data_IF_920054042626
#
_entry.id   IF_920054042626
#
_cell.length_a   1.000
_cell.length_b   1.000
_cell.length_c   1.000
_cell.angle_alpha   90.00
_cell.angle_beta   90.00
_cell.angle_gamma   90.00
#
_symmetry.space_group_name_H-M   'P 1'
#
loop_
_entity.id
_entity.type
_entity.pdbx_description
1 polymer ?
#
# COMPACT_ATOMS: atom_id res chain seq x y z
N UNK A 1 -69.43 8.49 45.54
CA UNK A 1 -70.95 7.50 44.64
C UNK A 1 -71.52 8.31 43.70
N UNK A 2 -70.78 8.08 42.69
CA UNK A 2 -71.18 8.84 41.73
C UNK A 2 -70.69 7.46 40.52
N UNK A 3 -71.97 6.87 39.75
CA UNK A 3 -72.07 5.86 38.44
C UNK A 3 -72.14 6.89 37.20
N UNK A 4 -71.41 6.61 36.18
CA UNK A 4 -71.81 7.01 34.81
C UNK A 4 -70.68 6.82 34.42
N UNK A 5 -70.47 6.16 33.24
CA UNK A 5 -71.04 5.26 31.99
C UNK A 5 -70.35 4.83 31.00
N UNK A 6 -70.08 3.18 30.98
CA UNK A 6 -69.33 2.71 29.74
C UNK A 6 -70.36 3.05 28.62
N UNK A 7 -69.78 3.25 27.32
CA UNK A 7 -70.41 3.33 26.22
C UNK A 7 -70.10 1.94 25.41
N UNK A 8 -70.42 1.06 24.66
CA UNK A 8 -70.25 -0.57 23.74
C UNK A 8 -69.92 0.25 22.87
N UNK A 9 -69.02 -0.57 21.96
CA UNK A 9 -69.29 -1.14 21.23
C UNK A 9 -69.00 -0.12 19.93
N UNK A 10 -68.34 -0.33 18.66
CA UNK A 10 -68.90 -0.54 17.72
C UNK A 10 -67.37 -1.20 16.71
N UNK A 11 -67.10 -1.92 16.64
CA UNK A 11 -65.96 -3.26 15.21
C UNK A 11 -66.40 -2.42 14.49
N UNK A 12 -66.12 -1.33 13.53
CA UNK A 12 -66.20 -1.55 12.13
C UNK A 12 -64.82 -2.91 11.40
N UNK A 13 -64.86 -3.41 10.77
CA UNK A 13 -64.07 -4.61 10.37
C UNK A 13 -63.87 -3.99 8.93
N UNK A 14 -63.10 -3.51 8.63
CA UNK A 14 -62.54 -2.71 7.34
C UNK A 14 -61.03 -3.54 6.91
N UNK A 15 -61.60 -4.61 6.14
CA UNK A 15 -60.41 -5.16 5.29
C UNK A 15 -59.42 -4.25 4.69
N UNK A 16 -58.84 -3.97 5.47
CA UNK A 16 -57.35 -2.90 4.86
C UNK A 16 -56.63 -3.59 3.94
N UNK A 17 -56.79 -3.73 2.82
CA UNK A 17 -55.50 -3.88 1.76
C UNK A 17 -54.01 -3.42 2.46
N UNK A 18 -53.46 -5.08 2.70
CA UNK A 18 -52.04 -5.03 3.48
C UNK A 18 -51.65 -4.21 2.43
N UNK A 19 -50.75 -2.95 2.74
CA UNK A 19 -49.80 -2.50 1.94
C UNK A 19 -48.85 -2.50 2.48
N UNK A 20 -47.95 -3.70 1.99
CA UNK A 20 -46.87 -4.26 2.16
C UNK A 20 -45.62 -2.42 2.04
N UNK A 21 -45.77 -1.59 3.11
CA UNK A 21 -44.76 -0.80 3.32
C UNK A 21 -43.54 -1.62 3.25
N UNK A 22 -43.03 -2.14 2.55
CA UNK A 22 -41.86 -2.52 2.34
C UNK A 22 -40.81 -1.96 3.13
N UNK A 23 -40.14 -2.19 4.07
CA UNK A 23 -39.32 -1.99 5.25
C UNK A 23 -38.34 -1.07 4.21
N UNK A 24 -38.42 -0.07 4.63
CA UNK A 24 -37.92 0.79 3.91
C UNK A 24 -36.77 0.61 4.96
N UNK A 25 -35.56 0.25 4.56
CA UNK A 25 -34.12 0.45 5.79
C UNK A 25 -34.33 1.38 5.56
N UNK A 26 -33.91 1.75 7.30
CA UNK A 26 -33.62 3.36 7.77
C UNK A 26 -32.41 3.14 7.01
N UNK A 27 -32.39 5.06 6.63
CA UNK A 27 -31.29 5.13 5.81
C UNK A 27 -30.26 5.30 7.15
N UNK A 28 -28.53 3.95 7.26
CA UNK A 28 -28.20 3.73 8.10
C UNK A 28 -27.02 5.04 8.15
N UNK A 29 -27.46 6.08 8.85
CA UNK A 29 -26.43 6.97 9.01
C UNK A 29 -24.81 6.91 9.05
N UNK A 30 -24.26 6.73 8.35
CA UNK A 30 -22.78 6.49 8.77
C UNK A 30 -22.27 7.04 9.94
N UNK A 31 -21.17 6.88 10.41
CA UNK A 31 -20.86 7.65 11.61
C UNK A 31 -19.40 8.24 10.33
N UNK A 32 -19.22 9.59 10.81
CA UNK A 32 -18.51 10.31 10.76
C UNK A 32 -16.60 9.65 10.71
N UNK A 33 -15.62 9.31 9.72
CA UNK A 33 -14.58 8.61 9.49
C UNK A 33 -13.54 9.11 10.23
N UNK A 34 -12.84 8.48 11.09
CA UNK A 34 -11.57 9.57 11.95
C UNK A 34 -10.62 9.12 10.69
N UNK A 35 -9.97 10.35 10.76
CA UNK A 35 -8.42 10.80 9.32
C UNK A 35 -6.90 9.43 9.62
N UNK A 36 -7.73 8.53 10.48
CA UNK A 36 -6.40 7.36 10.57
C UNK A 36 -5.26 7.88 11.69
N UNK A 37 -4.58 6.93 11.76
CA UNK A 37 -3.17 7.29 12.47
C UNK A 37 -2.09 7.03 12.35
N UNK A 38 -1.64 8.40 11.81
CA UNK A 38 -0.42 8.47 10.75
C UNK A 38 0.12 10.10 10.66
N UNK A 39 1.37 10.38 10.56
CA UNK A 39 2.10 11.43 10.57
C UNK A 39 1.25 11.90 9.37
N UNK A 40 0.67 11.10 7.93
CA UNK A 40 0.48 11.49 7.00
C UNK A 40 -1.42 12.63 7.75
N UNK A 41 -1.97 11.59 7.90
CA UNK A 41 -3.08 12.00 9.01
C UNK A 41 -2.97 13.09 9.90
N UNK A 42 -2.17 13.29 10.79
CA UNK A 42 -1.61 14.22 11.31
C UNK A 42 -1.50 16.38 10.81
N UNK A 43 -0.50 15.96 9.82
CA UNK A 43 -0.23 17.39 9.03
C UNK A 43 -1.63 17.13 7.84
N UNK A 44 -2.66 16.40 7.64
CA UNK A 44 -3.82 16.57 7.11
C UNK A 44 -4.49 17.39 7.43
N UNK A 45 -4.97 16.81 9.14
CA UNK A 45 -5.40 17.46 9.98
C UNK A 45 -5.68 18.52 10.66
N UNK A 46 -3.92 19.26 10.67
CA UNK A 46 -3.35 20.06 11.42
C UNK A 46 -3.57 21.25 10.32
N UNK A 47 -3.00 21.07 8.54
CA UNK A 47 -3.25 22.26 7.60
C UNK A 47 -4.31 22.17 7.68
N UNK A 48 -5.53 21.46 7.44
CA UNK A 48 -7.31 21.57 7.42
C UNK A 48 -7.33 22.73 8.52
N UNK A 49 -7.74 22.34 9.83
CA UNK A 49 -7.92 23.19 11.30
C UNK A 49 -6.90 24.42 11.27
N UNK A 50 -6.15 24.31 11.47
CA UNK A 50 -5.14 26.02 11.37
C UNK A 50 -5.21 26.41 10.66
N UNK A 51 -5.46 25.95 9.32
CA UNK A 51 -5.83 27.20 8.35
C UNK A 51 -6.92 27.67 8.31
N UNK A 52 -8.00 27.17 8.71
CA UNK A 52 -9.59 28.10 8.68
C UNK A 52 -9.51 28.60 9.86
N UNK A 53 -8.42 28.40 11.35
CA UNK A 53 -8.60 28.84 12.18
C UNK A 53 -8.13 30.01 11.73
N UNK A 54 -6.60 30.19 11.10
CA UNK A 54 -5.76 31.57 10.96
C UNK A 54 -6.89 32.35 10.15
N UNK A 55 -7.64 32.02 9.11
CA UNK A 55 -8.03 32.53 8.57
C UNK A 55 -9.63 33.19 9.48
N UNK A 56 -10.04 32.44 10.58
CA UNK A 56 -11.07 33.04 11.36
C UNK A 56 -10.64 33.89 12.47
N UNK A 57 -9.38 34.41 12.10
CA UNK A 57 -8.84 36.06 13.39
C UNK A 57 -8.53 34.95 15.13
N UNK A 58 -8.16 33.96 14.74
CA UNK A 58 -7.98 32.99 16.54
C UNK A 58 -6.67 34.03 16.85
N UNK A 59 -7.38 34.21 17.84
CA UNK A 59 -6.33 34.87 19.05
C UNK A 59 -4.39 34.16 18.93
N UNK A 60 -4.23 32.42 18.92
CA UNK A 60 -3.30 31.77 19.46
C UNK A 60 -3.00 31.57 18.43
N UNK A 61 -2.53 32.69 17.33
CA UNK A 61 -2.11 32.48 15.94
C UNK A 61 -0.73 32.07 15.82
N UNK A 62 0.05 32.26 16.62
CA UNK A 62 2.13 31.82 16.71
C UNK A 62 1.60 29.73 17.52
N UNK A 63 0.81 29.89 18.19
CA UNK A 63 0.67 28.31 18.71
C UNK A 63 0.26 27.40 17.24
N UNK A 64 -1.08 27.77 16.13
CA UNK A 64 -1.15 27.58 15.59
C UNK A 64 -0.19 26.82 14.14
N UNK A 65 0.62 28.06 13.94
CA UNK A 65 1.38 28.20 12.94
C UNK A 65 3.01 26.92 13.47
N UNK A 66 3.21 27.31 14.63
CA UNK A 66 4.16 26.18 15.18
C UNK A 66 3.97 24.61 15.00
N UNK A 67 2.26 24.77 14.93
CA UNK A 67 1.62 23.20 15.08
C UNK A 67 2.00 22.57 13.80
N UNK A 68 1.46 23.23 12.78
CA UNK A 68 1.18 23.19 11.55
C UNK A 68 2.89 22.99 11.03
N UNK A 69 3.53 23.81 11.19
CA UNK A 69 4.76 23.41 11.24
C UNK A 69 6.00 22.62 11.49
N UNK A 70 5.51 21.96 12.57
CA UNK A 70 5.81 20.85 13.23
C UNK A 70 5.88 19.79 12.87
N UNK A 71 4.26 19.45 12.23
CA UNK A 71 3.59 18.65 11.42
C UNK A 71 3.59 17.84 9.95
N UNK A 72 3.88 19.48 9.39
CA UNK A 72 5.02 19.63 8.05
C UNK A 72 6.31 19.11 7.94
N UNK A 73 7.05 19.51 9.42
CA UNK A 73 8.49 18.94 9.17
C UNK A 73 8.44 17.37 9.71
N UNK A 74 7.63 17.12 10.17
CA UNK A 74 6.96 15.61 10.82
C UNK A 74 7.17 14.72 9.57
N UNK A 75 6.28 14.80 8.24
CA UNK A 75 6.12 14.42 7.05
C UNK A 75 6.92 14.57 6.23
N UNK A 76 7.81 15.43 6.13
CA UNK A 76 9.22 15.94 5.27
C UNK A 76 10.34 14.51 5.85
N UNK A 77 10.21 14.72 7.27
CA UNK A 77 11.30 14.13 7.83
C UNK A 77 11.37 12.55 7.22
N UNK A 78 10.06 12.23 7.78
CA UNK A 78 9.48 10.89 7.54
C UNK A 78 9.83 10.30 6.35
N UNK A 79 9.28 11.45 4.98
CA UNK A 79 9.51 11.17 3.37
C UNK A 79 11.00 10.95 3.23
N UNK A 80 11.67 11.85 3.73
CA UNK A 80 13.19 12.24 3.89
C UNK A 80 14.19 10.81 3.84
N UNK A 81 13.51 10.14 5.50
CA UNK A 81 14.07 9.36 6.17
C UNK A 81 13.72 8.38 4.79
N UNK A 82 12.62 8.02 4.57
CA UNK A 82 11.86 6.67 3.97
C UNK A 82 12.57 6.66 2.47
N UNK A 83 13.03 7.92 1.66
CA UNK A 83 13.60 7.83 0.83
C UNK A 83 15.38 7.76 0.67
N UNK A 84 15.72 7.90 2.22
CA UNK A 84 17.20 7.57 2.37
C UNK A 84 17.09 5.83 2.52
N UNK A 85 17.05 5.38 3.27
CA UNK A 85 16.60 4.06 3.41
C UNK A 85 16.38 3.37 2.24
N UNK A 86 15.51 3.27 1.33
CA UNK A 86 15.23 2.86 -0.29
C UNK A 86 16.57 3.10 -0.81
N UNK A 87 17.33 4.47 -0.59
CA UNK A 87 18.33 4.58 -1.26
C UNK A 87 19.20 3.79 -0.89
N UNK A 88 19.55 3.88 0.44
CA UNK A 88 20.93 3.11 1.12
C UNK A 88 20.65 1.36 0.72
N UNK A 89 18.94 0.22 0.45
CA UNK A 89 18.63 -0.46 0.02
C UNK A 89 18.86 -0.90 -1.50
N UNK A 90 18.76 -0.02 -2.12
CA UNK A 90 18.81 -0.10 -3.56
C UNK A 90 20.37 -0.35 -3.31
N UNK A 91 21.58 0.94 -3.27
CA UNK A 91 22.69 1.08 -3.67
C UNK A 91 23.68 -0.08 -2.63
N UNK A 92 23.75 -0.27 -1.70
CA UNK A 92 24.15 -0.98 -0.56
C UNK A 92 23.73 -2.77 -0.74
N UNK A 93 22.51 -3.09 -0.99
CA UNK A 93 21.62 -4.49 -0.60
C UNK A 93 21.62 -4.82 -2.15
N UNK A 94 20.85 -4.66 -3.10
CA UNK A 94 20.29 -4.70 -4.45
C UNK A 94 21.09 -4.65 -5.33
N UNK A 95 21.78 -3.85 -5.37
CA UNK A 95 23.20 -3.81 -6.65
C UNK A 95 23.88 -5.10 -6.20
N UNK A 96 24.55 -4.88 -5.09
CA UNK A 96 25.34 -5.88 -4.66
C UNK A 96 25.08 -7.08 -4.92
N UNK A 97 23.38 -7.83 -4.65
CA UNK A 97 22.57 -8.97 -4.99
C UNK A 97 22.74 -9.54 -6.26
N UNK A 98 22.11 -8.34 -7.22
CA UNK A 98 22.13 -8.50 -8.67
C UNK A 98 23.23 -8.75 -9.09
N UNK A 99 24.49 -8.36 -8.80
CA UNK A 99 25.59 -8.57 -9.27
C UNK A 99 26.06 -10.00 -9.25
N UNK A 100 26.35 -10.21 -7.58
CA UNK A 100 26.42 -11.75 -7.32
C UNK A 100 25.87 -12.88 -8.35
N UNK A 101 24.23 -12.47 -8.21
CA UNK A 101 23.08 -13.55 -8.56
C UNK A 101 23.61 -13.80 -10.30
N UNK A 102 23.94 -12.65 -10.77
CA UNK A 102 24.49 -12.52 -12.26
C UNK A 102 25.84 -13.32 -12.71
N UNK A 103 26.53 -13.23 -11.78
CA UNK A 103 27.84 -14.12 -11.61
C UNK A 103 27.91 -15.52 -11.60
N UNK A 104 26.65 -15.46 -10.70
CA UNK A 104 26.80 -17.47 -10.61
C UNK A 104 26.05 -17.94 -11.82
N UNK A 105 24.79 -17.05 -12.03
CA UNK A 105 24.17 -17.21 -13.35
C UNK A 105 24.93 -17.86 -15.04
N UNK A 106 26.30 -16.58 -14.68
CA UNK A 106 27.31 -16.32 -15.78
C UNK A 106 28.36 -17.76 -15.70
N UNK A 107 28.58 -17.86 -14.78
CA UNK A 107 29.53 -19.07 -14.60
C UNK A 107 28.55 -20.30 -15.07
N UNK A 108 27.48 -20.54 -14.52
CA UNK A 108 26.71 -22.09 -15.05
C UNK A 108 26.23 -21.60 -16.25
N UNK A 109 25.82 -20.63 -16.87
CA UNK A 109 25.72 -20.66 -18.49
C UNK A 109 26.93 -21.37 -19.44
N UNK A 110 28.23 -20.60 -18.87
CA UNK A 110 29.31 -20.60 -19.73
C UNK A 110 30.16 -21.74 -19.43
N UNK A 111 29.20 -22.93 -18.06
CA UNK A 111 29.80 -24.62 -18.17
C UNK A 111 28.95 -25.43 -18.72
N UNK A 112 27.21 -24.75 -18.70
CA UNK A 112 26.54 -25.85 -19.38
C UNK A 112 26.18 -25.75 -20.82
N UNK A 113 26.53 -24.52 -21.59
CA UNK A 113 26.68 -24.07 -22.92
C UNK A 113 27.96 -24.30 -23.82
N UNK A 114 29.29 -24.20 -22.92
CA UNK A 114 30.65 -24.09 -23.38
C UNK A 114 30.89 -23.29 -23.90
N UNK A 115 32.09 -22.88 -24.09
CA UNK A 115 32.70 -21.77 -24.82
C UNK A 115 31.93 -21.17 -26.43
N UNK A 116 32.01 -22.47 -27.34
CA UNK A 116 31.19 -22.14 -28.35
C UNK A 116 29.78 -21.68 -28.66
N UNK A 117 29.26 -22.19 -27.55
CA UNK A 117 27.55 -21.87 -27.36
C UNK A 117 27.32 -21.23 -26.47
N UNK A 118 28.36 -19.74 -25.83
CA UNK A 118 28.06 -18.29 -24.95
C UNK A 118 28.44 -17.77 -25.61
N UNK A 119 27.79 -16.25 -25.36
CA UNK A 119 27.96 -15.08 -25.77
C UNK A 119 27.76 -13.94 -24.53
N UNK A 120 29.20 -13.28 -24.74
CA UNK A 120 28.50 -12.38 -23.52
C UNK A 120 28.03 -11.33 -23.93
N UNK A 121 27.09 -10.56 -22.95
CA UNK A 121 25.67 -9.75 -23.08
C UNK A 121 26.33 -8.36 -22.80
N UNK A 122 25.50 -7.02 -23.20
CA UNK A 122 25.80 -5.73 -22.50
C UNK A 122 26.53 -5.70 -21.20
N UNK A 123 26.27 -6.50 -20.61
CA UNK A 123 26.47 -6.60 -19.15
C UNK A 123 28.18 -7.31 -19.08
N UNK A 124 28.24 -7.62 -19.61
CA UNK A 124 29.91 -8.54 -19.85
C UNK A 124 29.96 -10.27 -18.88
N UNK A 125 28.28 -10.67 -19.15
CA UNK A 125 28.15 -11.77 -18.63
C UNK A 125 28.05 -12.47 -19.58
N UNK A 126 28.21 -13.97 -19.45
CA UNK A 126 27.72 -15.18 -20.29
C UNK A 126 26.36 -15.12 -20.96
N UNK A 127 25.51 -16.04 -21.59
CA UNK A 127 24.64 -16.05 -22.36
C UNK A 127 25.24 -17.60 -22.88
N UNK A 128 23.67 -18.52 -22.88
CA UNK A 128 23.70 -19.62 -23.72
C UNK A 128 23.25 -19.52 -24.94
N UNK A 129 23.51 -20.15 -26.21
CA UNK A 129 22.21 -20.06 -27.50
C UNK A 129 21.50 -20.69 -27.00
N UNK A 130 20.01 -21.12 -27.20
CA UNK A 130 18.82 -21.46 -26.93
C UNK A 130 19.10 -23.25 -27.99
N UNK A 131 18.85 -24.58 -27.22
CA UNK A 131 19.31 -25.38 -27.97
C UNK A 131 20.35 -26.67 -27.41
N UNK A 132 21.50 -25.62 -27.08
CA UNK A 132 22.87 -26.10 -26.61
C UNK A 132 22.86 -26.13 -25.55
N UNK A 133 21.67 -26.63 -24.64
CA UNK A 133 22.37 -27.05 -23.10
C UNK A 133 22.53 -28.03 -23.12
N UNK A 134 23.81 -28.34 -22.41
CA UNK A 134 24.09 -29.79 -21.91
C UNK A 134 24.05 -29.96 -20.56
N UNK A 135 23.36 -30.45 -20.59
CA UNK A 135 22.37 -31.20 -18.67
C UNK A 135 23.26 -31.56 -18.07
N UNK A 136 24.09 -32.83 -18.94
CA UNK A 136 25.46 -34.07 -18.25
C UNK A 136 26.37 -33.24 -17.91
N UNK A 137 27.29 -31.56 -18.26
CA UNK A 137 27.82 -31.06 -17.46
C UNK A 137 27.50 -30.13 -15.91
N UNK A 138 26.69 -29.99 -15.75
CA UNK A 138 26.22 -30.41 -14.27
C UNK A 138 26.99 -31.06 -13.46
N UNK A 139 26.90 -32.05 -13.86
CA UNK A 139 27.87 -33.53 -12.59
C UNK A 139 29.68 -32.52 -12.62
N UNK A 140 29.74 -31.72 -13.48
CA UNK A 140 31.36 -31.43 -13.15
C UNK A 140 31.33 -29.98 -12.77
N UNK A 141 30.30 -29.38 -12.27
CA UNK A 141 30.35 -28.11 -11.41
C UNK A 141 30.02 -28.60 -10.01
N UNK A 142 31.30 -27.84 -9.35
CA UNK A 142 31.66 -27.66 -7.78
C UNK A 142 29.94 -27.94 -6.74
N UNK A 143 30.30 -28.78 -6.09
CA UNK A 143 28.82 -28.80 -4.93
C UNK A 143 28.25 -27.50 -4.49
N UNK A 144 29.39 -26.50 -4.37
CA UNK A 144 28.89 -25.41 -3.93
C UNK A 144 28.32 -24.16 -4.62
N UNK A 145 28.81 -24.81 -6.24
CA UNK A 145 28.31 -24.02 -7.21
C UNK A 145 27.21 -24.05 -7.73
N UNK A 146 26.89 -25.11 -7.94
CA UNK A 146 25.30 -25.98 -7.92
C UNK A 146 24.46 -25.91 -7.02
N UNK A 147 24.48 -25.83 -5.78
CA UNK A 147 24.01 -25.17 -4.58
C UNK A 147 23.36 -23.83 -4.47
N UNK A 148 24.82 -22.96 -5.08
CA UNK A 148 24.02 -21.70 -5.08
C UNK A 148 23.39 -21.30 -6.15
N UNK A 149 23.88 -21.85 -7.42
CA UNK A 149 22.70 -22.17 -8.71
C UNK A 149 20.96 -22.47 -8.25
N UNK A 150 21.13 -23.69 -7.88
CA UNK A 150 19.89 -24.37 -7.20
C UNK A 150 19.12 -23.40 -6.45
N UNK A 151 19.90 -22.67 -5.75
CA UNK A 151 19.24 -21.49 -4.27
C UNK A 151 18.71 -19.86 -5.39
N UNK A 152 19.10 -20.19 -6.63
CA UNK A 152 18.32 -18.79 -7.64
C UNK A 152 16.91 -18.43 -7.31
N UNK A 153 16.58 -17.62 -7.17
CA UNK A 153 14.76 -17.76 -6.85
C UNK A 153 13.74 -18.47 -7.86
N UNK A 154 14.56 -17.80 -9.35
CA UNK A 154 13.72 -18.24 -10.73
C UNK A 154 13.64 -19.64 -10.99
N UNK A 155 14.83 -20.46 -10.08
CA UNK A 155 14.78 -22.13 -9.88
C UNK A 155 13.81 -22.79 -9.37
N UNK A 156 13.32 -22.13 -8.38
CA UNK A 156 11.98 -22.16 -7.56
C UNK A 156 10.58 -21.22 -7.83
N UNK A 157 10.02 -20.85 -9.36
CA UNK A 157 8.94 -19.91 -9.58
C UNK A 157 7.83 -20.26 -8.53
N UNK A 158 7.43 -21.26 -7.90
CA UNK A 158 6.08 -21.35 -7.81
C UNK A 158 6.22 -20.45 -6.18
N UNK A 159 7.61 -20.73 -5.65
CA UNK A 159 8.14 -20.40 -4.10
C UNK A 159 8.61 -18.97 -4.23
N UNK A 160 8.68 -18.49 -5.34
CA UNK A 160 9.16 -17.06 -5.70
C UNK A 160 7.76 -16.20 -5.93
N UNK A 161 7.13 -16.67 -6.56
CA UNK A 161 5.61 -16.40 -7.03
C UNK A 161 4.74 -16.09 -5.65
N UNK A 162 4.72 -16.78 -4.65
CA UNK A 162 4.05 -16.66 -3.20
C UNK A 162 4.39 -15.56 -2.75
N UNK A 163 5.79 -15.97 -2.56
CA UNK A 163 6.77 -14.73 -1.14
C UNK A 163 6.38 -13.20 -2.25
N UNK A 164 6.50 -12.98 -3.52
CA UNK A 164 6.61 -12.03 -4.31
C UNK A 164 5.33 -11.27 -4.02
N UNK A 165 4.05 -11.84 -4.28
CA UNK A 165 2.73 -12.09 -4.00
C UNK A 165 2.09 -11.21 -2.46
N UNK A 166 2.84 -12.14 -1.51
CA UNK A 166 2.65 -11.78 -0.05
C UNK A 166 3.03 -10.17 0.06
N UNK A 167 4.60 -10.02 -0.51
CA UNK A 167 5.00 -8.79 -0.72
C UNK A 167 4.15 -8.08 -1.41
N UNK A 168 3.34 -8.33 -2.54
CA UNK A 168 3.12 -7.53 -3.10
C UNK A 168 1.24 -6.71 -2.38
N UNK A 169 0.91 -7.62 -1.85
CA UNK A 169 -0.26 -7.70 -1.28
C UNK A 169 0.06 -6.58 -0.02
N UNK A 170 1.16 -6.62 0.61
CA UNK A 170 1.65 -5.78 1.96
C UNK A 170 1.38 -4.49 1.23
N UNK A 171 2.24 -4.13 0.18
CA UNK A 171 2.12 -2.89 -0.04
C UNK A 171 0.77 -2.69 -0.93
N UNK A 172 0.15 -3.52 -1.16
CA UNK A 172 -1.24 -3.13 -2.40
C UNK A 172 -2.26 -2.80 -1.30
N UNK A 173 -1.75 -3.34 0.27
CA UNK A 173 -2.90 -2.97 1.24
C UNK A 173 -2.32 -1.48 1.85
N UNK A 174 -1.28 -1.08 1.61
CA UNK A 174 -1.15 0.50 2.16
C UNK A 174 -1.32 1.06 1.01
N UNK A 175 -1.43 0.87 -0.63
CA UNK A 175 -1.35 1.58 -1.84
C UNK A 175 -3.38 2.27 -1.41
N UNK A 176 -3.88 0.92 -0.80
CA UNK A 176 -4.97 1.03 -0.84
C UNK A 176 -5.67 2.12 -0.24
N UNK A 177 -5.12 2.28 1.24
CA UNK A 177 -5.22 3.39 2.17
C UNK A 177 -4.67 4.79 1.73
N UNK A 178 -3.95 4.74 0.80
CA UNK A 178 -3.31 5.81 0.29
C UNK A 178 -4.69 6.32 -1.32
N UNK A 179 -4.90 5.47 -1.78
CA UNK A 179 -6.06 5.74 -2.51
C UNK A 179 -7.43 6.27 -1.96
N UNK A 180 -7.82 5.60 -1.03
CA UNK A 180 -8.67 5.55 -0.15
C UNK A 180 -9.05 7.05 0.32
N UNK A 181 -8.41 7.31 0.99
CA UNK A 181 -7.83 8.62 1.49
C UNK A 181 -7.79 9.87 0.24
N UNK A 182 -7.04 9.29 -0.97
CA UNK A 182 -7.25 10.48 -1.99
C UNK A 182 -8.27 10.67 -2.13
N UNK A 183 -8.89 9.77 -2.64
CA UNK A 183 -10.56 9.55 -2.88
C UNK A 183 -11.61 10.55 -1.97
N UNK A 184 -11.03 10.48 -0.81
CA UNK A 184 -12.25 10.58 0.08
C UNK A 184 -12.03 12.61 -0.16
N UNK A 185 -10.63 12.84 0.23
CA UNK A 185 -10.36 14.41 0.29
C UNK A 185 -10.42 15.09 -1.17
N UNK A 186 -10.19 14.69 -1.94
CA UNK A 186 -9.98 15.14 -3.16
C UNK A 186 -10.74 15.40 -3.97
N UNK A 187 -11.63 13.79 -4.42
CA UNK A 187 -12.87 13.80 -5.27
C UNK A 187 -14.05 13.54 -4.35
N UNK A 188 -14.76 13.49 -3.70
CA UNK A 188 -15.87 13.29 -2.67
C UNK A 188 -15.83 14.26 -1.65
N UNK A 189 -14.92 15.12 -1.13
CA UNK A 189 -14.99 16.44 -0.56
C UNK A 189 -15.33 17.46 -1.46
N UNK A 190 -16.37 17.74 -1.05
CA UNK A 190 -17.10 18.95 -1.99
C UNK A 190 -15.75 20.19 -2.33
N UNK A 191 -15.62 21.10 -3.27
CA UNK A 191 -14.60 22.68 -3.31
C UNK A 191 -15.79 23.41 -2.55
N UNK A 192 -15.43 23.94 -1.37
CA UNK A 192 -15.49 25.26 -1.39
C UNK A 192 -14.96 26.59 -1.32
N UNK A 193 -15.71 27.47 -1.43
CA UNK A 193 -15.37 28.91 -2.05
C UNK A 193 -15.17 29.66 -1.02
N UNK A 194 -15.52 29.75 0.23
CA UNK A 194 -15.06 30.24 1.45
C UNK A 194 -14.56 29.38 2.53
N UNK A 195 -13.47 29.33 3.31
CA UNK A 195 -12.90 28.99 4.58
C UNK A 195 -14.34 28.93 6.19
N UNK A 196 -15.21 30.08 5.62
CA UNK A 196 -16.10 29.22 7.11
C UNK A 196 -17.15 28.11 6.51
N UNK A 197 -16.88 27.50 5.81
CA UNK A 197 -17.69 26.36 5.10
C UNK A 197 -17.06 24.94 5.07
N UNK A 198 -16.10 25.11 5.59
CA UNK A 198 -15.47 24.24 5.75
C UNK A 198 -15.76 23.30 7.00
N UNK A 199 -15.83 23.99 7.87
CA UNK A 199 -16.37 23.23 9.22
C UNK A 199 -18.22 23.10 9.25
N UNK A 200 -18.79 22.14 9.76
CA UNK A 200 -20.04 22.17 10.51
C UNK A 200 -19.78 22.93 12.03
N UNK A 201 -20.61 24.07 11.77
CA UNK A 201 -20.68 24.89 12.72
C UNK A 201 -21.68 24.25 14.44
N UNK A 202 -22.72 23.12 13.71
CA UNK A 202 -23.82 22.92 14.62
C UNK A 202 -22.67 21.58 15.55
N UNK A 203 -21.87 21.25 15.04
CA UNK A 203 -21.36 19.70 15.47
C UNK A 203 -20.62 19.92 16.38
N UNK A 204 -19.98 21.31 16.80
CA UNK A 204 -18.72 21.24 17.92
C UNK A 204 -19.07 21.42 18.97
N UNK A 205 -20.37 20.62 19.54
CA UNK A 205 -20.49 20.93 20.74
C UNK A 205 -19.72 19.41 21.23
N UNK A 206 -19.11 18.76 20.94
CA UNK A 206 -18.39 17.33 21.51
C UNK A 206 -17.10 17.39 21.45
N UNK A 207 -16.21 18.55 21.06
CA UNK A 207 -14.98 18.69 20.59
C UNK A 207 -14.59 17.96 19.28
N UNK A 208 -15.33 17.59 18.39
CA UNK A 208 -15.36 16.19 17.04
C UNK A 208 -15.35 17.58 16.32
N UNK A 209 -14.66 17.69 15.22
CA UNK A 209 -14.48 18.64 13.48
C UNK A 209 -14.33 17.58 12.75
N UNK A 210 -16.33 18.00 12.00
CA UNK A 210 -16.07 17.20 10.80
C UNK A 210 -16.12 18.25 9.77
N UNK A 211 -15.41 17.74 8.58
CA UNK A 211 -14.92 18.46 7.12
C UNK A 211 -16.52 18.19 6.38
N UNK A 212 -16.75 19.42 6.19
CA UNK A 212 -17.81 19.30 5.29
C UNK A 212 -17.61 19.70 3.46
N UNK A 213 -16.42 20.62 3.45
CA UNK A 213 -15.95 20.97 2.47
C UNK A 213 -14.32 21.35 1.97
N UNK A 214 -13.59 21.41 1.06
CA UNK A 214 -12.25 21.65 1.42
C UNK A 214 -11.80 23.00 -0.03
N UNK A 215 -11.34 24.15 0.38
CA UNK A 215 -10.98 24.76 -0.59
C UNK A 215 -9.84 24.26 -1.92
N UNK A 216 -9.83 25.18 -2.82
CA UNK A 216 -9.09 23.86 -3.95
C UNK A 216 -7.59 24.01 -3.79
N UNK A 217 -7.33 25.23 -2.50
CA UNK A 217 -5.70 25.80 -2.49
C UNK A 217 -5.78 24.21 -1.15
N UNK A 218 -6.51 24.41 -0.31
CA UNK A 218 -6.20 23.30 0.60
C UNK A 218 -5.85 21.93 -0.10
N UNK A 219 -6.88 21.12 -0.80
CA UNK A 219 -6.71 20.17 -1.63
C UNK A 219 -5.94 20.24 -2.68
N UNK A 220 -5.06 20.97 -2.78
CA UNK A 220 -3.41 21.41 -3.82
C UNK A 220 -2.77 21.36 -2.65
N UNK A 221 -2.67 21.96 -1.42
CA UNK A 221 -0.93 21.48 -0.67
C UNK A 221 -1.31 20.19 -0.09
N UNK A 222 -2.38 20.01 0.31
CA UNK A 222 -2.89 18.24 1.07
C UNK A 222 -2.52 17.42 -0.02
N UNK A 223 -3.01 17.18 -1.56
CA UNK A 223 -2.39 16.56 -2.51
C UNK A 223 -0.72 16.39 -2.50
N UNK A 224 -0.20 17.74 -2.66
CA UNK A 224 1.45 17.97 -3.23
C UNK A 224 2.13 17.67 -2.02
N UNK A 225 1.86 18.25 -0.97
CA UNK A 225 2.58 18.05 0.68
C UNK A 225 2.92 16.56 0.85
N UNK A 226 1.18 15.62 1.12
CA UNK A 226 1.00 14.45 2.39
C UNK A 226 0.85 13.16 1.21
N UNK A 227 -0.39 13.45 0.18
CA UNK A 227 -0.51 12.14 -0.22
C UNK A 227 0.20 11.61 -1.45
N UNK A 228 0.85 12.53 -2.48
CA UNK A 228 1.54 12.39 -3.85
C UNK A 228 3.41 12.36 -3.08
N UNK A 229 4.11 11.98 -2.17
CA UNK A 229 4.95 11.46 -1.68
C UNK A 229 4.82 10.76 -1.50
N UNK A 230 3.56 10.26 -0.49
CA UNK A 230 2.96 8.70 0.41
C UNK A 230 3.26 7.74 -0.65
N UNK A 231 1.70 8.05 -2.22
CA UNK A 231 2.34 7.16 -3.23
C UNK A 231 3.36 6.99 -3.69
N UNK A 232 4.45 8.05 -4.03
CA UNK A 232 5.65 7.64 -4.91
C UNK A 232 6.36 6.50 -3.84
N UNK A 233 6.45 6.77 -2.95
CA UNK A 233 7.10 5.91 -1.71
C UNK A 233 6.62 4.76 -1.40
N UNK A 234 5.45 4.02 -1.44
CA UNK A 234 5.03 2.93 -1.78
C UNK A 234 5.09 2.23 -3.46
N UNK A 235 4.76 3.21 -4.41
CA UNK A 235 5.14 2.47 -5.64
C UNK A 235 6.50 2.53 -5.53
N UNK A 236 7.61 2.76 -5.57
CA UNK A 236 9.16 2.91 -5.44
C UNK A 236 9.61 1.47 -4.66
N UNK A 237 8.70 1.28 -3.42
CA UNK A 237 9.28 0.39 -2.37
C UNK A 237 8.73 -0.84 -2.96
N UNK A 238 7.68 -1.19 -3.28
CA UNK A 238 7.27 -1.67 -4.10
C UNK A 238 8.01 -2.76 -5.23
N UNK A 239 7.95 -1.78 -6.05
CA UNK A 239 9.26 -2.37 -7.33
C UNK A 239 10.69 -2.66 -6.83
N UNK A 240 11.09 -1.84 -6.14
CA UNK A 240 12.70 -2.04 -5.55
C UNK A 240 12.49 -3.00 -4.32
N UNK A 241 11.51 -3.48 -3.72
CA UNK A 241 11.26 -5.01 -2.88
C UNK A 241 11.19 -6.45 -3.86
N UNK A 242 10.10 -6.03 -5.18
CA UNK A 242 10.03 -7.20 -5.78
C UNK A 242 11.77 -7.26 -6.52
N UNK A 243 12.36 -6.21 -6.70
CA UNK A 243 13.86 -6.35 -7.45
C UNK A 243 14.72 -6.90 -6.85
N UNK A 244 14.53 -6.87 -4.98
CA UNK A 244 15.76 -7.05 -4.50
C UNK A 244 15.06 -8.47 -3.77
N UNK A 245 14.20 -9.12 -3.88
CA UNK A 245 13.69 -9.88 -3.37
C UNK A 245 13.96 -11.19 -4.52
N UNK A 246 14.29 -11.06 -5.58
CA UNK A 246 14.34 -12.28 -6.74
C UNK A 246 15.51 -12.13 -6.87
N UNK A 247 16.25 -10.81 -6.46
CA UNK A 247 17.75 -10.92 -6.73
C UNK A 247 18.67 -11.74 -5.58
N UNK A 248 18.11 -12.15 -3.90
CA UNK A 248 18.91 -12.67 -3.18
C UNK A 248 18.79 -14.18 -3.57
N UNK A 249 20.15 -14.56 -3.12
CA UNK A 249 20.88 -15.88 -3.55
C UNK A 249 20.54 -16.86 -2.30
N UNK A 250 19.54 -17.03 -1.65
CA UNK A 250 19.46 -18.15 -0.58
C UNK A 250 17.42 -17.57 -0.38
N UNK A 251 17.28 -19.06 -0.92
CA UNK A 251 15.48 -19.16 -0.53
C UNK A 251 15.03 -18.55 1.08
N UNK A 252 15.62 -18.61 2.17
CA UNK A 252 15.73 -18.44 3.11
C UNK A 252 15.87 -16.71 3.96
N UNK A 253 17.02 -16.05 3.20
CA UNK A 253 17.08 -14.78 2.84
C UNK A 253 16.17 -14.20 2.20
N UNK A 254 15.32 -14.67 1.70
CA UNK A 254 13.85 -13.70 0.74
C UNK A 254 12.96 -13.55 1.34
N UNK A 255 12.84 -14.78 2.70
CA UNK A 255 11.96 -13.97 3.42
C UNK A 255 12.45 -13.14 4.43
N UNK A 256 13.90 -13.36 5.01
CA UNK A 256 14.36 -11.97 5.71
C UNK A 256 14.07 -10.94 5.31
N UNK A 257 14.49 -10.60 3.93
CA UNK A 257 14.89 -9.85 3.27
C UNK A 257 13.10 -9.14 3.04
N UNK A 258 11.91 -9.49 2.87
CA UNK A 258 10.71 -9.47 2.74
C UNK A 258 10.36 -8.66 4.30
N UNK A 259 10.50 -8.92 5.43
CA UNK A 259 10.29 -8.74 6.70
C UNK A 259 11.17 -7.30 7.07
N UNK A 260 12.46 -7.43 6.38
CA UNK A 260 13.62 -6.26 6.50
C UNK A 260 12.72 -4.89 5.52
N UNK A 261 12.08 -5.24 4.79
CA UNK A 261 11.37 -4.21 3.54
C UNK A 261 9.82 -3.63 4.37
N UNK A 262 9.21 -4.81 5.46
CA UNK A 262 8.27 -4.16 5.65
C UNK A 262 8.44 -2.93 7.26
N UNK A 263 9.33 -3.40 7.60
CA UNK A 263 10.08 -1.56 8.37
C UNK A 263 9.97 -1.05 7.62
N UNK A 264 10.22 -0.73 6.72
CA UNK A 264 9.90 0.68 5.66
C UNK A 264 8.81 1.46 5.64
N UNK A 265 7.88 -0.12 5.30
CA UNK A 265 6.62 0.30 5.17
C UNK A 265 5.61 1.46 6.65
N UNK A 266 6.39 0.20 7.65
CA UNK A 266 5.58 0.75 9.09
C UNK A 266 6.38 1.93 9.50
N UNK A 267 6.94 2.23 8.79
CA UNK A 267 7.82 3.64 9.79
C UNK A 267 7.36 5.13 10.02
N UNK A 268 6.31 5.32 8.98
CA UNK A 268 5.58 6.21 9.32
C UNK A 268 4.52 6.04 10.41
N UNK A 269 4.28 5.08 10.89
CA UNK A 269 3.16 4.70 12.27
C UNK A 269 4.03 4.54 13.63
N UNK A 270 5.64 4.35 13.13
CA UNK A 270 6.41 4.31 14.08
C UNK A 270 6.89 5.57 14.50
N UNK A 271 7.46 6.56 14.06
CA UNK A 271 7.18 7.92 14.00
C UNK A 271 6.26 8.64 14.53
N UNK A 272 4.74 8.92 13.89
CA UNK A 272 3.27 9.00 14.81
C UNK A 272 3.55 8.51 16.04
N UNK A 273 3.66 7.02 16.48
CA UNK A 273 3.74 6.86 17.67
C UNK A 273 4.46 7.68 18.87
N UNK A 274 5.65 7.51 18.33
CA UNK A 274 7.02 8.39 19.07
C UNK A 274 7.41 9.38 19.33
N UNK A 275 6.65 10.36 18.21
CA UNK A 275 7.48 11.71 17.81
C UNK A 275 5.82 12.64 18.37
N UNK A 276 4.53 12.03 18.08
CA UNK A 276 3.49 12.45 18.28
C UNK A 276 3.43 13.17 19.47
N UNK A 277 2.49 14.44 20.18
CA UNK A 277 2.30 14.42 21.67
C UNK A 277 0.96 14.05 21.40
N UNK A 278 0.49 13.23 22.62
CA UNK A 278 -1.26 12.88 22.77
C UNK A 278 -1.88 13.93 22.47
N UNK A 279 -2.06 15.14 22.79
CA UNK A 279 -2.62 16.61 21.96
C UNK A 279 -2.85 15.97 20.67
N UNK A 280 -1.95 15.82 19.92
CA UNK A 280 -1.89 15.76 18.47
C UNK A 280 -2.47 14.82 18.28
N UNK A 281 -2.47 13.83 18.72
CA UNK A 281 -3.33 12.42 18.53
C UNK A 281 -4.83 12.71 18.42
N UNK A 282 -5.43 13.10 19.53
CA UNK A 282 -6.45 13.83 20.23
C UNK A 282 -7.29 14.46 19.00
N UNK A 283 -6.43 15.20 18.62
CA UNK A 283 -6.16 16.52 17.82
C UNK A 283 -7.05 15.71 16.41
N UNK A 284 -5.82 14.52 15.77
CA UNK A 284 -5.99 13.96 14.35
C UNK A 284 -7.90 13.05 14.84
N UNK A 285 -7.55 12.03 16.11
CA UNK A 285 -8.60 11.31 16.33
C UNK A 285 -9.87 12.39 15.94
N UNK A 286 -10.37 13.43 16.71
CA UNK A 286 -11.70 13.86 16.93
C UNK A 286 -11.36 15.02 14.94
N UNK A 287 -10.76 14.62 14.15
CA UNK A 287 -10.93 15.40 12.46
C UNK A 287 -11.69 14.29 12.33
N UNK A 288 -12.74 14.41 12.14
CA UNK A 288 -13.67 13.63 11.04
C UNK A 288 -14.35 14.13 9.72
N UNK A 289 -13.75 12.90 8.55
CA UNK A 289 -14.73 13.40 7.69
C UNK A 289 -15.72 13.37 7.29
N UNK A 290 -16.30 13.99 6.70
CA UNK A 290 -18.22 13.54 6.62
C UNK A 290 -18.16 12.08 5.15
N UNK A 291 -19.24 11.52 5.38
CA UNK A 291 -19.16 10.27 4.26
C UNK A 291 -19.90 10.84 3.22
N UNK A 292 -20.07 10.81 2.05
CA UNK A 292 -20.49 10.29 1.17
C UNK A 292 -22.13 10.47 1.12
N UNK A 293 -22.85 11.46 0.95
CA UNK A 293 -24.35 11.62 1.23
C UNK A 293 -24.67 10.39 0.36
N UNK A 294 -25.77 9.96 1.10
CA UNK A 294 -26.64 8.93 0.63
C UNK A 294 -27.10 8.80 -0.91
N UNK A 295 -27.06 9.76 -1.88
CA UNK A 295 -27.39 9.88 -3.30
C UNK A 295 -26.30 8.91 -4.29
N UNK A 296 -24.86 9.23 -3.68
CA UNK A 296 -24.02 8.84 -4.69
C UNK A 296 -23.17 7.39 -4.00
N UNK A 297 -23.67 7.08 -2.98
CA UNK A 297 -22.92 6.06 -2.02
C UNK A 297 -23.33 4.38 -2.78
N UNK A 298 -23.77 3.88 -3.93
CA UNK A 298 -23.72 2.98 -4.43
C UNK A 298 -22.92 2.52 -5.14
N UNK A 299 -22.11 3.52 -5.67
CA UNK A 299 -20.73 3.02 -6.61
C UNK A 299 -19.53 2.91 -5.92
N UNK A 300 -19.65 3.74 -4.43
CA UNK A 300 -18.69 3.54 -3.87
C UNK A 300 -18.89 1.88 -2.92
N UNK A 301 -19.63 1.64 -2.80
CA UNK A 301 -20.50 0.56 -1.68
C UNK A 301 -19.70 -0.55 -2.45
N UNK A 302 -19.91 -1.03 -4.22
CA UNK A 302 -19.69 -1.62 -5.15
C UNK A 302 -18.12 -2.19 -4.81
N UNK A 303 -17.26 -0.65 -5.15
CA UNK A 303 -16.08 -0.56 -4.83
C UNK A 303 -15.42 -1.05 -3.87
N UNK A 304 -16.22 -0.81 -2.41
CA UNK A 304 -15.82 -1.44 -1.06
C UNK A 304 -16.14 -2.83 -0.92
N UNK A 305 -16.75 -3.57 -1.58
CA UNK A 305 -17.07 -4.83 -1.23
C UNK A 305 -16.27 -5.62 -2.18
N UNK A 306 -15.87 -5.27 -3.39
CA UNK A 306 -15.54 -6.13 -4.15
C UNK A 306 -13.83 -5.32 -4.60
N UNK A 307 -13.51 -4.65 -3.80
CA UNK A 307 -12.42 -3.56 -3.54
C UNK A 307 -10.87 -4.74 -3.49
N UNK A 308 -11.01 -5.57 -1.81
CA UNK A 308 -10.13 -6.72 -1.60
C UNK A 308 -9.80 -7.24 -2.91
N UNK A 309 -11.07 -8.08 -3.75
CA UNK A 309 -10.79 -8.90 -4.80
C UNK A 309 -10.02 -8.16 -6.04
N UNK A 310 -10.07 -7.10 -6.49
CA UNK A 310 -9.76 -6.48 -7.55
C UNK A 310 -8.20 -6.00 -6.81
N UNK A 311 -7.71 -5.35 -6.13
CA UNK A 311 -6.51 -5.13 -5.07
C UNK A 311 -5.77 -7.07 -5.42
N UNK A 312 -6.21 -7.95 -4.84
CA UNK A 312 -5.61 -9.65 -5.31
C UNK A 312 -5.37 -9.76 -6.52
N UNK A 313 -6.20 -9.50 -7.36
CA UNK A 313 -5.83 -9.70 -8.42
C UNK A 313 -5.30 -8.77 -9.74
N UNK A 314 -4.92 -7.35 -9.38
CA UNK A 314 -4.41 -6.46 -9.45
C UNK A 314 -3.22 -6.97 -8.74
N UNK A 315 -3.01 -8.11 -8.01
CA UNK A 315 -1.18 -8.00 -7.16
C UNK A 315 -0.71 -9.47 -8.15
N UNK A 316 -2.07 -10.23 -8.26
CA UNK A 316 -1.49 -11.90 -9.16
C UNK A 316 -0.97 -10.87 -10.48
N UNK A 317 -1.65 -10.50 -11.10
CA UNK A 317 -1.22 -9.40 -12.49
C UNK A 317 0.19 -9.06 -12.01
N UNK A 318 0.42 -8.19 -11.43
CA UNK A 318 1.73 -7.38 -11.12
C UNK A 318 2.70 -8.98 -10.66
N UNK A 319 2.65 -9.31 -10.43
CA UNK A 319 3.96 -10.40 -9.87
C UNK A 319 4.12 -11.04 -10.86
N UNK A 320 2.84 -11.77 -11.69
CA UNK A 320 3.10 -12.17 -13.03
C UNK A 320 3.83 -11.44 -14.05
N UNK A 321 3.50 -10.49 -14.00
CA UNK A 321 3.87 -9.45 -15.07
C UNK A 321 5.81 -9.23 -14.90
N UNK A 322 5.64 -8.97 -13.64
CA UNK A 322 7.02 -8.43 -12.87
C UNK A 322 8.25 -9.75 -13.41
N UNK A 323 7.50 -10.81 -13.05
CA UNK A 323 8.59 -12.07 -13.18
C UNK A 323 8.89 -12.36 -14.80
N UNK A 324 7.42 -12.43 -15.38
CA UNK A 324 8.18 -12.46 -16.91
C UNK A 324 8.62 -11.48 -17.78
N UNK A 325 7.86 -10.32 -17.28
CA UNK A 325 8.07 -8.93 -18.10
C UNK A 325 8.72 -8.21 -17.81
N UNK A 326 8.74 -7.49 -16.82
CA UNK A 326 9.66 -6.04 -16.11
C UNK A 326 11.42 -6.65 -15.94
N UNK A 327 11.43 -7.95 -15.05
CA UNK A 327 12.50 -8.30 -14.34
C UNK A 327 13.42 -8.13 -15.04
N UNK A 328 14.43 -7.31 -14.32
CA UNK A 328 16.22 -6.83 -15.17
C UNK A 328 16.77 -7.33 -14.01
N UNK A 329 16.93 -8.55 -13.54
CA UNK A 329 17.73 -9.18 -12.43
C UNK A 329 18.83 -10.16 -13.44
N UNK A 330 18.07 -10.97 -13.51
CA UNK A 330 18.77 -11.71 -15.20
C UNK A 330 18.00 -11.81 -16.59
N UNK A 331 18.42 -10.79 -17.61
CA UNK A 331 18.50 -10.23 -18.32
C UNK A 331 18.39 -11.78 -19.52
N UNK A 332 17.43 -11.73 -19.99
CA UNK A 332 17.30 -13.47 -21.10
C UNK A 332 17.41 -14.65 -20.33
N UNK A 333 16.65 -14.46 -19.20
CA UNK A 333 16.77 -15.67 -18.97
C UNK A 333 15.90 -16.76 -19.23
N UNK A 334 16.57 -18.02 -19.44
CA UNK A 334 16.22 -19.38 -20.59
C UNK A 334 15.10 -20.22 -19.60
N UNK A 335 15.35 -20.16 -18.30
CA UNK A 335 14.26 -21.38 -17.61
C UNK A 335 15.16 -22.64 -17.55
N UNK A 336 16.28 -22.36 -18.29
CA UNK A 336 16.53 -23.86 -17.55
C UNK A 336 17.53 -23.99 -16.50
N UNK A 337 17.30 -22.89 -15.78
CA UNK A 337 18.21 -24.01 -14.52
C UNK A 337 17.18 -24.52 -13.53
N UNK A 338 15.50 -24.00 -13.45
CA UNK A 338 14.77 -24.79 -12.96
C UNK A 338 14.59 -26.39 -13.64
N UNK A 339 14.48 -26.22 -14.98
CA UNK A 339 14.60 -28.02 -15.69
C UNK A 339 15.71 -28.59 -14.93
N UNK A 340 16.97 -28.07 -14.62
CA UNK A 340 18.50 -28.76 -14.44
C UNK A 340 18.27 -29.30 -12.85
N UNK A 341 18.11 -28.07 -12.08
CA UNK A 341 17.42 -28.51 -10.40
C UNK A 341 16.84 -29.25 -10.15
N UNK A 342 15.63 -29.43 -10.97
CA UNK A 342 14.82 -30.25 -10.81
C UNK A 342 14.83 -31.85 -10.92
N UNK A 343 16.12 -32.44 -11.56
CA UNK A 343 16.25 -33.48 -12.16
C UNK A 343 17.55 -33.53 -11.59
N UNK A 344 17.52 -32.89 -9.91
CA UNK A 344 18.89 -33.24 -9.24
C UNK A 344 18.33 -33.13 -7.63
N UNK A 345 17.32 -33.40 -7.05
CA UNK A 345 16.70 -33.18 -5.90
C UNK A 345 17.24 -33.74 -4.70
N UNK A 346 18.81 -34.80 -4.45
CA UNK A 346 19.21 -34.77 -3.83
C UNK A 346 19.98 -33.84 -2.92
N UNK A 347 19.90 -32.68 -3.78
CA UNK A 347 20.35 -31.63 -3.17
C UNK A 347 19.34 -30.25 -2.33
N UNK A 348 18.42 -30.55 -2.02
CA UNK A 348 17.17 -29.98 -1.71
C UNK A 348 16.85 -30.55 -0.15
N UNK A 349 17.25 -32.08 -0.02
CA UNK A 349 17.26 -32.82 1.10
C UNK A 349 18.00 -32.17 2.54
N UNK A 350 17.91 -30.74 3.02
CA UNK A 350 18.75 -30.43 3.57
C UNK A 350 18.21 -29.21 4.08
#
# INVERSE_FOLDING_TARGET
>A
MVLDSLPEDSESQSDGADTYKGHLEEPFAEEPESMGESIFALATASLIRDWVMLKGGSEAVHVRVMRMAASLLLVVFCVALQFFLLYNVYNLLCKKAVKQIRNDYSTYEFTMYGANHSHLNKNGFYRGEPGFLNDMQFHDIGQDERDSVCQIPLAHVDYLFAILLIWTLTCAASLRNVVEHTVQLMIITPTVSSVSEVFDHDLYMGGEVVIRGLTCGMKLAVATLCLLPRLIAVMALNFLGCRWLLATNSLGDVLLNGLALEFLLVLKNLLYEALTSKRNKRMTENTKILPLSHGDASLMTCMSANGALIWALVSVVWVYLFIYYVQSVLPGYLWDVAYVCQKYPSLLSI
#
